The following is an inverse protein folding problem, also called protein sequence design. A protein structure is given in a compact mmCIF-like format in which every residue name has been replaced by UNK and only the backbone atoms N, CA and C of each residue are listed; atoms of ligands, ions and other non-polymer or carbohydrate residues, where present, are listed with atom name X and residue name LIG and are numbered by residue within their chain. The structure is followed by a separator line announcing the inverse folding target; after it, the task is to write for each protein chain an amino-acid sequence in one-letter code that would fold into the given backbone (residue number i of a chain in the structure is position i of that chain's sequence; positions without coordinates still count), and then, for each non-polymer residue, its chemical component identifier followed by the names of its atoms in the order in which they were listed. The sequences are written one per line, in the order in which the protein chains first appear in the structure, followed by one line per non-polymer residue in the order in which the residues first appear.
data_IF_720804993409
#
_entry.id   IF_720804993409
#
_cell.length_a   1.000
_cell.length_b   1.000
_cell.length_c   1.000
_cell.angle_alpha   90.00
_cell.angle_beta   90.00
_cell.angle_gamma   90.00
#
_symmetry.space_group_name_H-M   'P 1'
#
loop_
_entity.id
_entity.type
_entity.pdbx_description
1 polymer ?
#
# COMPACT_ATOMS: atom_id res chain seq x y z
N UNK A 1 -9.48 -2.33 -12.70
CA UNK A 1 -9.09 -3.41 -11.84
C UNK A 1 -9.14 -2.52 -10.32
N UNK A 2 -9.29 -3.00 -8.96
CA UNK A 2 -9.15 -2.11 -7.69
C UNK A 2 -7.95 -2.83 -7.27
N UNK A 3 -6.73 -2.19 -7.43
CA UNK A 3 -5.54 -2.65 -6.78
C UNK A 3 -4.87 -1.66 -5.40
N UNK A 4 -4.36 -2.62 -4.21
CA UNK A 4 -4.02 -2.37 -3.26
C UNK A 4 -2.98 -2.22 -2.93
N UNK A 5 -2.36 -1.01 -2.56
CA UNK A 5 -0.90 -0.97 -2.12
C UNK A 5 -0.71 -0.63 -0.74
N UNK A 6 -0.22 -1.75 0.08
CA UNK A 6 0.45 -1.68 1.55
C UNK A 6 0.88 -1.03 1.70
N UNK A 7 1.14 0.39 2.20
CA UNK A 7 2.33 1.28 2.36
C UNK A 7 2.15 1.74 3.96
N UNK A 8 1.68 0.63 5.03
CA UNK A 8 1.85 1.08 6.62
C UNK A 8 3.35 1.09 6.98
N UNK A 9 4.65 0.56 6.27
CA UNK A 9 5.84 0.31 6.94
C UNK A 9 6.81 1.54 6.58
N UNK A 10 6.03 2.98 6.10
CA UNK A 10 6.35 4.11 5.42
C UNK A 10 7.00 5.05 6.52
N UNK A 11 8.11 5.38 6.27
CA UNK A 11 8.50 5.95 7.54
C UNK A 11 8.54 7.74 6.84
N UNK A 12 8.77 8.51 7.57
CA UNK A 12 8.80 9.98 7.13
C UNK A 12 9.45 10.69 6.39
N UNK A 13 11.09 9.39 6.15
CA UNK A 13 12.41 9.75 5.34
C UNK A 13 12.63 8.03 5.12
N UNK A 14 13.23 8.17 4.06
CA UNK A 14 14.06 7.39 3.45
C UNK A 14 13.35 6.79 1.78
N UNK A 15 14.37 5.90 1.11
CA UNK A 15 14.17 5.02 0.15
C UNK A 15 13.00 4.44 -0.16
N UNK A 16 12.31 4.03 0.98
CA UNK A 16 11.22 3.37 0.49
C UNK A 16 9.85 4.61 0.14
N UNK A 17 10.19 5.59 0.92
CA UNK A 17 8.99 7.15 0.79
C UNK A 17 9.20 7.58 -0.25
N UNK A 18 9.89 7.60 -1.27
CA UNK A 18 10.40 8.30 -2.47
C UNK A 18 10.32 7.36 -3.44
N UNK A 19 10.37 5.79 -3.37
CA UNK A 19 9.72 5.00 -4.09
C UNK A 19 8.52 4.65 -4.29
N UNK A 20 8.20 4.66 -2.86
CA UNK A 20 6.30 5.00 -3.40
C UNK A 20 5.37 6.20 -4.22
N UNK A 21 6.03 7.64 -3.51
CA UNK A 21 5.72 8.65 -4.10
C UNK A 21 6.18 8.90 -5.80
N UNK A 22 7.10 8.27 -6.42
CA UNK A 22 7.31 8.35 -7.96
C UNK A 22 6.67 7.16 -8.23
N UNK A 23 6.28 5.88 -8.08
CA UNK A 23 5.26 5.20 -8.42
C UNK A 23 4.00 5.67 -8.61
N UNK A 24 3.55 6.48 -7.43
CA UNK A 24 2.04 7.15 -7.46
C UNK A 24 2.12 8.13 -8.40
N UNK A 25 2.64 8.37 -8.68
CA UNK A 25 2.43 9.88 -9.50
C UNK A 25 2.91 9.41 -10.87
N UNK A 26 4.24 8.52 -11.27
CA UNK A 26 3.85 7.60 -12.27
C UNK A 26 2.23 6.94 -13.12
N UNK A 27 2.29 6.77 -12.26
CA UNK A 27 1.11 5.40 -12.27
C UNK A 27 -0.26 5.96 -12.57
N UNK A 28 -0.14 7.31 -11.98
CA UNK A 28 -1.88 8.33 -12.15
C UNK A 28 -1.39 8.91 -14.08
N UNK A 29 -0.49 9.35 -14.13
CA UNK A 29 -0.30 9.40 -15.52
C UNK A 29 -0.31 8.54 -16.42
N UNK A 30 0.19 7.40 -16.21
CA UNK A 30 0.54 6.02 -17.34
C UNK A 30 -1.03 5.27 -17.35
N UNK A 31 -1.19 5.23 -16.16
CA UNK A 31 -2.21 4.06 -15.68
C UNK A 31 -3.59 4.86 -16.04
N UNK A 32 -4.67 4.60 -16.92
CA UNK A 32 -6.17 4.79 -16.93
C UNK A 32 -7.28 4.13 -16.75
N UNK A 33 -7.06 2.60 -16.27
CA UNK A 33 -7.99 1.75 -16.46
C UNK A 33 -7.99 1.41 -15.16
N UNK A 34 -7.01 1.00 -14.48
CA UNK A 34 -7.09 1.13 -12.49
C UNK A 34 -7.32 2.19 -11.78
N UNK A 35 -8.23 1.30 -10.52
CA UNK A 35 -8.08 1.89 -9.18
C UNK A 35 -7.10 1.28 -7.94
N UNK A 36 -6.39 2.45 -7.28
CA UNK A 36 -5.52 2.25 -6.64
C UNK A 36 -5.79 2.87 -5.03
N UNK A 37 -5.74 1.99 -4.39
CA UNK A 37 -6.20 1.76 -2.67
C UNK A 37 -4.75 1.83 -1.97
N UNK A 38 -4.30 2.64 -1.68
CA UNK A 38 -3.00 2.98 -0.69
C UNK A 38 -3.25 3.11 0.66
N UNK A 39 -2.61 2.40 1.12
CA UNK A 39 -3.09 2.53 2.93
C UNK A 39 -1.57 2.76 3.63
N UNK A 40 -1.66 3.78 4.06
CA UNK A 40 -0.46 4.46 5.02
C UNK A 40 -0.79 4.87 6.11
N UNK A 41 0.26 4.90 7.25
CA UNK A 41 0.07 4.72 8.13
C UNK A 41 -0.35 6.55 8.47
N UNK A 42 -0.94 6.74 9.87
CA UNK A 42 -1.72 8.23 9.64
C UNK A 42 -1.06 9.47 10.02
N UNK A 43 0.34 8.80 10.47
CA UNK A 43 1.59 9.77 10.88
C UNK A 43 2.12 10.10 9.31
N UNK A 44 2.43 9.65 8.37
CA UNK A 44 2.37 9.83 7.00
C UNK A 44 1.36 10.60 6.49
N UNK A 45 2.12 11.78 6.01
CA UNK A 45 1.34 12.79 4.79
C UNK A 45 1.59 12.21 3.42
N UNK A 46 0.66 11.45 2.72
CA UNK A 46 0.38 11.58 1.24
C UNK A 46 0.14 12.23 0.76
N UNK A 47 0.14 12.94 0.32
CA UNK A 47 -0.42 14.38 -0.74
C UNK A 47 -0.09 14.11 -2.40
N UNK A 48 -1.73 13.29 -2.61
CA UNK A 48 -1.43 12.83 -3.93
C UNK A 48 -2.80 13.22 -4.58
N UNK A 49 -2.57 14.21 -5.77
CA UNK A 49 -4.40 14.58 -6.29
C UNK A 49 -4.33 14.06 -7.71
N UNK A 50 -4.92 12.56 -7.44
CA UNK A 50 -5.22 11.66 -8.80
C UNK A 50 -6.55 11.01 -8.31
N UNK A 51 -7.32 11.38 -8.93
CA UNK A 51 -8.77 10.83 -8.66
C UNK A 51 -9.07 9.11 -8.80
N UNK A 52 -8.17 8.47 -9.29
CA UNK A 52 -7.77 6.95 -9.13
C UNK A 52 -7.01 6.66 -7.94
N UNK A 53 -6.20 7.22 -7.18
CA UNK A 53 -5.87 6.81 -5.67
C UNK A 53 -6.58 7.17 -4.53
N UNK A 54 -7.07 6.36 -3.88
CA UNK A 54 -7.49 6.92 -3.08
C UNK A 54 -6.53 6.45 -1.83
N UNK A 55 -6.53 7.47 -1.10
CA UNK A 55 -5.83 6.86 0.00
C UNK A 55 -6.30 6.55 1.66
N UNK A 56 -5.99 5.66 2.50
CA UNK A 56 -6.86 5.17 3.43
C UNK A 56 -5.72 5.46 4.23
N UNK A 57 -6.09 6.08 5.61
CA UNK A 57 -4.83 6.64 6.58
C UNK A 57 -5.48 5.59 7.61
N UNK A 58 -4.42 4.69 8.42
CA UNK A 58 -4.65 3.84 9.80
C UNK A 58 -3.77 4.35 10.72
N UNK A 59 -4.32 4.20 11.95
CA UNK A 59 -3.45 4.26 12.96
C UNK A 59 -2.26 3.23 13.26
N UNK A 60 -1.07 2.67 13.72
CA UNK A 60 -0.34 1.48 13.78
C UNK A 60 0.86 2.11 14.46
N UNK A 61 0.08 1.14 15.77
CA UNK A 61 1.26 1.60 16.79
C UNK A 61 2.39 1.09 17.34
N UNK A 62 2.94 -0.16 16.51
CA UNK A 62 4.11 -0.86 17.08
C UNK A 62 3.67 -2.01 15.65
N UNK A 63 5.08 -2.75 16.06
CA UNK A 63 5.21 -4.03 14.46
C UNK A 63 4.39 -4.95 14.61
N UNK A 64 3.87 -5.75 16.20
CA UNK A 64 2.65 -6.50 16.05
C UNK A 64 1.78 -5.97 15.73
N UNK A 65 0.60 -4.71 16.30
CA UNK A 65 -0.08 -4.14 15.86
C UNK A 65 -0.41 -4.11 13.80
N UNK A 66 1.16 -3.69 13.85
CA UNK A 66 1.36 -3.89 12.37
C UNK A 66 0.80 -5.22 11.63
N UNK A 67 1.55 -6.26 11.79
CA UNK A 67 1.49 -7.44 11.68
C UNK A 67 0.39 -7.86 11.70
N UNK A 68 -0.79 -7.87 12.82
CA UNK A 68 -2.09 -8.31 12.94
C UNK A 68 -2.91 -7.10 11.59
N UNK A 69 -2.56 -5.90 11.32
CA UNK A 69 -3.46 -5.38 10.38
C UNK A 69 -2.87 -6.34 9.07
N UNK A 70 -1.84 -6.21 8.56
CA UNK A 70 -1.04 -7.15 7.53
C UNK A 70 -1.85 -8.42 7.46
N UNK A 71 -2.42 -9.39 7.93
CA UNK A 71 -2.92 -10.51 8.46
C UNK A 71 -4.32 -10.41 8.06
N UNK A 72 -5.32 -9.69 8.86
CA UNK A 72 -6.65 -9.92 9.15
C UNK A 72 -7.43 -8.71 8.59
N UNK A 73 -6.72 -7.40 9.55
CA UNK A 73 -7.79 -5.92 8.59
C UNK A 73 -7.60 -5.76 6.93
N UNK A 74 -5.85 -6.36 6.25
CA UNK A 74 -5.96 -6.45 5.11
C UNK A 74 -7.12 -7.24 4.35
N UNK A 75 -6.80 -8.30 5.05
CA UNK A 75 -8.31 -9.24 4.45
C UNK A 75 -9.64 -8.84 4.16
N UNK A 76 -9.70 -8.38 5.22
CA UNK A 76 -11.27 -7.48 5.55
C UNK A 76 -11.24 -6.36 4.11
N UNK A 77 -10.58 -5.75 4.02
CA UNK A 77 -10.15 -4.68 3.18
C UNK A 77 -10.60 -5.14 1.66
N UNK A 78 -9.49 -5.88 1.44
CA UNK A 78 -9.74 -6.69 0.34
C UNK A 78 -11.24 -7.41 -0.40
N UNK A 79 -11.75 -7.51 0.92
CA UNK A 79 -13.38 -7.98 0.57
C UNK A 79 -14.27 -7.22 0.32
N UNK A 80 -13.99 -6.18 1.43
CA UNK A 80 -14.84 -4.63 1.35
C UNK A 80 -15.08 -3.83 0.34
N UNK A 81 -13.61 -3.74 -0.42
CA UNK A 81 -12.95 -2.82 -1.27
C UNK A 81 -13.22 -3.76 -2.90
N UNK A 82 -13.51 -4.90 -2.96
CA UNK A 82 -13.57 -5.77 -4.21
C UNK A 82 -12.18 -5.36 -4.78
N UNK A 83 -10.99 -5.83 -3.37
CA UNK A 83 -9.63 -5.66 -4.47
C UNK A 83 -9.23 -6.49 -5.30
N UNK A 84 -9.06 -6.57 -6.26
CA UNK A 84 -8.65 -7.88 -7.25
C UNK A 84 -7.25 -8.22 -7.41
N UNK A 85 -6.09 -7.27 -6.52
CA UNK A 85 -4.91 -7.01 -6.55
C UNK A 85 -3.99 -6.71 -5.20
N UNK A 86 -3.15 -7.27 -4.75
CA UNK A 86 -2.11 -6.55 -3.81
C UNK A 86 -0.58 -6.53 -4.62
N UNK A 87 -0.70 -5.25 -4.30
CA UNK A 87 0.62 -4.88 -5.05
C UNK A 87 2.03 -4.03 -3.33
N UNK A 88 2.38 -4.81 -2.80
CA UNK A 88 3.62 -4.85 -1.75
C UNK A 88 4.56 -3.68 -2.64
N UNK A 89 5.19 -2.83 -2.30
CA UNK A 89 6.06 -2.51 -2.59
C UNK A 89 7.38 -2.49 -2.06
N UNK A 90 7.06 -2.59 -0.98
CA UNK A 90 7.93 -2.49 0.38
C UNK A 90 8.34 -3.81 1.26
N UNK A 91 8.58 -4.76 0.59
CA UNK A 91 8.90 -5.70 0.93
C UNK A 91 7.38 -6.58 2.00
N UNK A 92 6.58 -6.06 2.06
CA UNK A 92 5.73 -6.22 3.13
C UNK A 92 3.99 -6.97 2.11
N UNK A 93 3.41 -7.66 2.84
CA UNK A 93 2.14 -8.45 2.37
C UNK A 93 1.29 -9.29 3.24
N UNK A 94 0.44 -9.92 2.99
CA UNK A 94 -0.77 -10.90 3.52
C UNK A 94 0.34 -12.52 3.52
N UNK A 95 0.75 -13.36 4.22
CA UNK A 95 1.26 -14.93 4.14
C UNK A 95 0.46 -15.33 3.56
N UNK A 96 -0.96 -15.59 3.44
CA UNK A 96 -1.76 -16.16 2.68
C UNK A 96 -2.88 -15.04 2.06
N UNK A 97 -3.13 -14.46 1.16
CA UNK A 97 -3.49 -13.57 0.70
C UNK A 97 -4.94 -13.82 -0.34
N UNK A 98 -5.99 -13.25 0.09
CA UNK A 98 -7.53 -14.07 -0.66
C UNK A 98 -7.30 -13.63 -2.50
N UNK A 99 -6.35 -12.92 -2.66
CA UNK A 99 -6.12 -12.39 -4.01
C UNK A 99 -4.75 -12.36 -4.78
N UNK A 100 -4.87 -12.44 -5.81
CA UNK A 100 -2.92 -11.90 -6.11
C UNK A 100 -2.44 -11.41 -5.39
N UNK A 101 -1.59 -11.44 -5.05
CA UNK A 101 -0.13 -10.46 -4.60
C UNK A 101 1.15 -10.20 -5.17
N UNK A 102 1.57 -9.13 -5.40
CA UNK A 102 2.90 -9.11 -6.53
C UNK A 102 3.66 -8.19 -5.24
N UNK A 103 4.76 -9.20 -4.77
CA UNK A 103 6.02 -8.21 -3.58
C UNK A 103 6.66 -7.93 -4.51
N UNK A 104 7.45 -6.77 -4.93
CA UNK A 104 8.53 -6.35 -5.16
C UNK A 104 9.15 -5.83 -4.03
N UNK A 105 10.20 -6.41 -4.49
CA UNK A 105 11.81 -5.83 -3.53
C UNK A 105 12.38 -4.59 -3.88
N UNK A 106 11.83 -4.16 -2.74
CA UNK A 106 12.58 -2.81 -2.78
C UNK A 106 14.76 -3.46 -2.30
N UNK A 107 15.29 -2.87 -2.50
CA UNK A 107 16.52 -3.24 -2.17
C UNK A 107 16.99 -3.44 -0.98
N UNK A 108 18.05 -3.53 -0.20
CA UNK A 108 18.19 -4.03 1.45
C UNK A 108 17.65 -3.28 1.85
N UNK A 109 17.51 -2.82 2.89
CA UNK A 109 17.12 -1.84 3.98
C UNK A 109 18.35 -2.05 4.95
N UNK A 110 19.22 -0.74 5.30
CA UNK A 110 20.57 -0.52 5.65
C UNK A 110 20.13 -1.00 7.02
#
# INVERSE_FOLDING_TARGET
MNILIPALAIKKSGGTTRLLRNFLSAIGRIDKENKYIVCVNKDYKLNIEDEKIKVLSFYIKSNLHRFYWDQFEMRKLVKELKIDLILSLLNFGCINPSVKQLNFQAGPTP
#
